data_IF_177879860596
#
_entry.id   IF_177879860596
#
_cell.length_a   1.000
_cell.length_b   1.000
_cell.length_c   1.000
_cell.angle_alpha   90.00
_cell.angle_beta   90.00
_cell.angle_gamma   90.00
#
_symmetry.space_group_name_H-M   'P 1'
#
loop_
_entity.id
_entity.type
_entity.pdbx_description
1 polymer ?
#
# COMPACT_ATOMS: atom_id res chain seq x y z
N UNK A 1 -13.82 -16.51 11.24
CA UNK A 1 -12.83 -16.41 11.28
C UNK A 1 -12.32 -16.13 9.92
N UNK A 2 -11.27 -14.86 9.89
CA UNK A 2 -10.67 -15.03 8.44
C UNK A 2 -9.95 -15.87 7.95
N UNK A 3 -9.83 -16.26 6.97
CA UNK A 3 -8.83 -17.33 6.40
C UNK A 3 -7.28 -17.11 6.59
N UNK A 4 -6.61 -17.52 6.63
CA UNK A 4 -5.08 -17.01 6.91
C UNK A 4 -4.11 -16.83 5.78
N UNK A 5 -5.08 -16.97 4.21
CA UNK A 5 -5.05 -16.01 2.73
C UNK A 5 -4.90 -15.05 3.54
N UNK A 6 -5.65 -14.37 3.98
CA UNK A 6 -6.43 -12.85 4.02
C UNK A 6 -5.20 -11.99 4.88
N UNK A 7 -4.38 -12.58 6.00
CA UNK A 7 -3.46 -12.07 6.62
C UNK A 7 -2.19 -12.27 6.35
N UNK A 8 -2.34 -13.21 5.46
CA UNK A 8 -0.46 -13.23 4.80
C UNK A 8 -1.03 -12.29 3.15
N UNK A 9 -1.73 -12.15 2.84
CA UNK A 9 -2.06 -10.65 1.63
C UNK A 9 -2.05 -9.34 2.12
N UNK A 10 -2.54 -9.35 3.37
CA UNK A 10 -2.30 -8.16 3.97
C UNK A 10 -0.89 -7.66 4.39
N UNK A 11 -0.27 -8.64 5.27
CA UNK A 11 1.31 -8.90 5.20
C UNK A 11 2.04 -8.53 3.76
N UNK A 12 1.74 -9.26 2.85
CA UNK A 12 2.57 -8.95 1.89
C UNK A 12 2.14 -7.34 1.19
N UNK A 13 0.87 -7.21 1.49
CA UNK A 13 0.80 -5.41 1.04
C UNK A 13 1.16 -4.75 1.56
N UNK A 14 0.99 -4.72 3.14
CA UNK A 14 2.25 -4.14 3.83
C UNK A 14 3.93 -3.82 3.59
N UNK A 15 4.28 -4.92 3.12
CA UNK A 15 5.52 -5.10 2.99
C UNK A 15 6.09 -4.17 1.58
N UNK A 16 5.31 -4.80 0.69
CA UNK A 16 4.86 -3.97 -0.23
C UNK A 16 5.10 -2.30 -0.75
N UNK A 17 4.51 -1.69 -0.08
CA UNK A 17 4.45 -0.28 0.52
C UNK A 17 5.25 0.19 1.27
N UNK A 18 6.03 -0.78 2.35
CA UNK A 18 7.28 -0.22 3.27
C UNK A 18 8.36 -0.39 2.41
N UNK A 19 8.66 -1.45 1.27
CA UNK A 19 9.31 -1.54 0.07
C UNK A 19 9.90 -0.13 -0.55
N UNK A 20 8.18 0.05 -0.89
CA UNK A 20 8.27 1.20 -2.29
C UNK A 20 9.02 2.65 -1.52
N UNK A 21 8.43 3.07 -0.20
CA UNK A 21 8.89 4.31 0.30
C UNK A 21 10.13 4.11 0.94
N UNK A 22 10.52 3.36 1.30
CA UNK A 22 12.02 3.35 1.83
C UNK A 22 13.33 2.88 0.78
N UNK A 23 12.65 2.08 -0.22
CA UNK A 23 13.30 1.97 -1.31
C UNK A 23 13.78 3.08 -1.99
N UNK A 24 15.35 2.80 -2.79
CA UNK A 24 15.49 3.89 -3.42
C UNK A 24 15.38 3.85 -4.83
N UNK A 25 15.55 4.80 -5.83
CA UNK A 25 14.76 4.85 -7.19
C UNK A 25 15.36 3.69 -7.95
N UNK A 26 16.54 2.64 -8.00
CA UNK A 26 16.40 1.36 -8.57
C UNK A 26 15.50 0.39 -7.90
N UNK A 27 15.29 0.22 -6.92
CA UNK A 27 14.71 -0.56 -5.87
C UNK A 27 12.86 0.00 -6.52
N UNK A 28 12.68 1.12 -6.22
CA UNK A 28 11.59 1.24 -6.67
C UNK A 28 10.99 1.24 -8.49
N UNK A 29 12.11 1.38 -9.32
CA UNK A 29 11.96 0.58 -10.80
C UNK A 29 11.54 -0.88 -10.20
N UNK A 30 12.57 -1.33 -9.48
CA UNK A 30 12.30 -2.73 -9.80
C UNK A 30 10.68 -3.34 -9.56
N UNK A 31 10.15 -2.45 -8.68
CA UNK A 31 8.97 -2.96 -7.98
C UNK A 31 7.76 -2.15 -8.70
N UNK A 32 7.98 -1.79 -9.31
CA UNK A 32 7.12 -1.26 -10.42
C UNK A 32 6.81 -2.47 -11.50
N UNK A 33 7.71 -3.17 -12.08
CA UNK A 33 7.67 -4.51 -13.00
C UNK A 33 6.87 -5.23 -12.06
N UNK A 34 6.25 -5.51 -10.99
CA UNK A 34 5.62 -6.06 -10.53
C UNK A 34 4.24 -5.68 -9.74
N UNK A 35 4.13 -4.37 -9.38
CA UNK A 35 2.68 -3.95 -9.28
C UNK A 35 2.78 -2.83 -9.54
N UNK A 36 1.92 -1.68 -9.68
CA UNK A 36 1.66 -0.40 -9.56
C UNK A 36 1.53 -0.10 -8.41
N UNK A 37 2.18 1.25 -8.69
CA UNK A 37 2.17 2.29 -7.07
C UNK A 37 1.87 3.58 -7.10
N UNK A 38 0.87 3.88 -6.48
CA UNK A 38 0.08 5.32 -6.84
C UNK A 38 -0.02 6.02 -5.14
N UNK A 39 1.40 6.83 -4.98
CA UNK A 39 1.66 7.25 -3.81
C UNK A 39 0.92 8.80 -3.48
N UNK A 40 0.08 8.90 -2.70
CA UNK A 40 -0.28 9.65 -2.12
C UNK A 40 0.27 10.95 -1.19
N UNK A 41 0.69 12.02 -2.57
CA UNK A 41 1.13 13.02 -1.20
C UNK A 41 -0.38 13.95 -0.32
N UNK A 42 -0.10 13.93 0.71
CA UNK A 42 -0.96 15.04 1.26
C UNK A 42 -0.43 16.03 1.43
N UNK A 43 -1.04 17.28 1.12
CA UNK A 43 -0.98 18.74 1.01
C UNK A 43 -0.62 18.80 2.33
N UNK A 44 0.92 19.80 2.50
CA UNK A 44 1.52 20.55 3.32
C UNK A 44 0.39 20.80 4.32
N UNK A 45 0.88 20.90 5.55
CA UNK A 45 0.10 21.10 7.16
C UNK A 45 0.05 20.09 8.09
N UNK A 46 0.25 18.92 8.23
CA UNK A 46 -0.64 17.48 8.58
C UNK A 46 1.23 17.40 9.26
N UNK A 47 1.91 17.37 10.47
CA UNK A 47 2.81 16.84 11.44
C UNK A 47 3.13 15.58 11.32
N UNK A 48 2.47 14.36 11.25
CA UNK A 48 2.23 13.53 10.51
C UNK A 48 2.69 12.96 9.11
N UNK A 49 3.63 12.66 8.59
CA UNK A 49 3.22 12.38 7.35
C UNK A 49 2.66 10.46 7.41
N UNK A 50 1.50 10.77 6.85
CA UNK A 50 0.40 9.68 6.93
C UNK A 50 0.62 9.27 5.77
N UNK A 51 1.69 7.96 5.60
CA UNK A 51 2.40 7.84 4.20
C UNK A 51 1.26 6.77 3.53
N UNK A 52 0.26 7.36 2.25
CA UNK A 52 -0.78 6.46 2.01
C UNK A 52 -0.31 6.41 0.71
N UNK A 53 -0.60 5.19 0.14
CA UNK A 53 -0.16 4.51 -1.44
C UNK A 53 -1.19 3.81 -1.74
N UNK A 54 -1.56 3.68 -2.78
CA UNK A 54 -2.63 2.83 -3.48
C UNK A 54 -1.65 2.00 -4.54
N UNK A 55 -1.95 0.83 -4.20
CA UNK A 55 -1.44 -0.46 -4.95
C UNK A 55 -2.16 -1.00 -5.84
N UNK A 56 -1.86 -1.48 -6.86
CA UNK A 56 -2.64 -2.29 -8.09
C UNK A 56 -2.03 -3.60 -8.06
N UNK A 57 -1.88 -4.65 -7.48
CA UNK A 57 -1.56 -5.84 -7.62
C UNK A 57 -2.26 -7.08 -8.82
N UNK A 58 -2.18 -7.39 -9.57
CA UNK A 58 -2.95 -8.66 -10.22
C UNK A 58 -4.31 -8.37 -10.64
N UNK A 59 -4.30 -6.84 -11.03
CA UNK A 59 -5.78 -6.71 -10.58
C UNK A 59 -6.58 -6.22 -9.58
N UNK A 60 -6.14 -6.23 -8.46
CA UNK A 60 -6.78 -6.15 -7.44
C UNK A 60 -6.18 -4.79 -6.97
N UNK A 61 -6.92 -3.53 -6.32
CA UNK A 61 -6.44 -2.12 -5.45
C UNK A 61 -6.36 -2.30 -4.24
N UNK A 62 -5.48 -1.89 -3.55
CA UNK A 62 -5.20 -1.87 -2.28
C UNK A 62 -4.67 -0.52 -1.67
N UNK A 63 -5.30 -0.09 -0.48
CA UNK A 63 -4.78 0.95 -0.16
C UNK A 63 -4.45 0.94 1.49
N UNK A 64 -3.16 1.32 1.33
CA UNK A 64 -2.51 1.47 2.86
C UNK A 64 -2.41 2.67 3.29
N UNK A 65 -2.53 2.92 4.07
CA UNK A 65 -2.36 4.09 4.94
C UNK A 65 -1.94 3.83 6.50
N UNK A 66 -0.94 4.65 6.96
CA UNK A 66 -0.52 4.46 8.31
C UNK A 66 -2.24 5.10 9.16
N UNK A 67 -2.81 4.41 10.50
CA UNK A 67 -3.65 5.10 10.65
C UNK A 67 -3.32 5.84 12.17
N UNK A 68 -4.04 6.38 12.86
CA UNK A 68 -3.63 7.18 13.66
C UNK A 68 -2.82 6.57 15.35
N UNK A 69 -3.23 5.31 15.19
CA UNK A 69 -2.47 4.59 16.59
C UNK A 69 -1.28 4.06 16.13
N UNK A 70 -0.36 4.14 15.29
CA UNK A 70 0.85 3.66 14.12
C UNK A 70 0.89 2.50 13.57
N UNK A 71 -0.27 1.91 13.72
CA UNK A 71 -0.50 0.46 12.57
C UNK A 71 -0.50 1.08 11.16
N UNK A 72 0.07 0.05 9.95
CA UNK A 72 -0.66 0.31 8.74
C UNK A 72 -1.99 -0.63 8.78
N UNK A 73 -2.79 0.21 8.23
CA UNK A 73 -4.27 0.13 7.84
C UNK A 73 -3.92 -0.48 6.36
N UNK A 74 -4.59 -1.61 6.05
CA UNK A 74 -4.75 -2.34 4.37
C UNK A 74 -6.04 -2.71 4.29
N UNK A 75 -6.58 -1.70 3.10
CA UNK A 75 -8.24 -1.50 2.92
C UNK A 75 -8.13 -1.83 1.06
N UNK A 76 -8.70 -3.39 1.01
CA UNK A 76 -9.04 -3.59 -0.12
C UNK A 76 -10.17 -2.96 -0.64
N UNK A 77 -9.68 -1.77 -1.24
CA UNK A 77 -10.53 -1.24 -2.31
C UNK A 77 -11.48 -2.00 -3.51
N UNK A 78 -12.52 -2.49 -3.00
CA UNK A 78 -13.28 -2.98 -4.11
C UNK A 78 -13.77 -2.63 -5.59
N UNK A 79 -13.31 -3.14 -7.01
CA UNK A 79 -12.92 -2.26 -7.44
C UNK A 79 -14.78 -2.63 -7.80
N UNK A 80 -15.25 -1.14 -9.13
CA UNK A 80 -16.49 -1.45 -9.81
C UNK A 80 -16.73 -2.89 -10.23
N UNK A 81 -17.63 -4.06 -10.62
CA UNK A 81 -18.21 -4.40 -10.79
C UNK A 81 -18.70 -3.83 -12.15
N UNK A 82 -17.66 -4.58 -13.23
CA UNK A 82 -18.38 -4.19 -14.89
C UNK A 82 -16.67 -4.49 -15.41
#
# INVERSE_FOLDING_TARGET
>A
MKPVSYYETKARIVALATAFHEGDEAARASLRSKADFFPISRTEGVEREVRSIVIRLRGEIFLVEDTKGGETGVFSLLLPVM
#
